data_IF_017356281182
#
_entry.id   IF_017356281182
#
_cell.length_a   1.000
_cell.length_b   1.000
_cell.length_c   1.000
_cell.angle_alpha   90.00
_cell.angle_beta   90.00
_cell.angle_gamma   90.00
#
_symmetry.space_group_name_H-M   'P 1'
#
loop_
_entity.id
_entity.type
_entity.pdbx_description
1 polymer ?
#
# COMPACT_ATOMS: atom_id res chain seq x y z
N UNK A 1 19.83 -9.57 7.80
CA UNK A 1 19.84 -8.79 6.51
C UNK A 1 19.14 -9.33 5.92
N UNK A 2 18.39 -8.44 4.59
CA UNK A 2 17.33 -9.70 3.65
C UNK A 2 18.22 -10.02 2.56
N UNK A 3 17.70 -11.02 2.42
CA UNK A 3 18.03 -12.02 1.05
C UNK A 3 17.55 -11.18 -0.51
N UNK A 4 17.48 -10.59 -0.60
CA UNK A 4 16.91 -9.85 -1.91
C UNK A 4 17.73 -8.46 -2.10
N UNK A 5 18.15 -8.33 -3.40
CA UNK A 5 18.79 -6.99 -3.62
C UNK A 5 17.91 -5.83 -4.07
N UNK A 6 16.65 -6.38 -5.02
CA UNK A 6 15.54 -5.76 -5.85
C UNK A 6 14.14 -5.76 -4.77
N UNK A 7 13.36 -4.91 -4.97
CA UNK A 7 12.35 -4.50 -4.44
C UNK A 7 11.43 -5.70 -5.73
N UNK A 8 11.55 -6.29 -6.50
CA UNK A 8 10.84 -7.35 -7.30
C UNK A 8 10.76 -8.73 -6.97
N UNK A 9 12.34 -8.33 -6.01
CA UNK A 9 12.28 -10.03 -5.98
C UNK A 9 12.11 -10.34 -4.37
N UNK A 10 11.18 -9.20 -3.64
CA UNK A 10 10.58 -9.81 -2.70
C UNK A 10 9.33 -10.50 -3.00
N UNK A 11 8.47 -10.65 -3.90
CA UNK A 11 7.74 -11.39 -4.38
C UNK A 11 8.31 -13.06 -4.83
N UNK A 12 9.20 -13.02 -5.05
CA UNK A 12 9.58 -14.56 -5.32
C UNK A 12 10.50 -14.97 -4.12
N UNK A 13 10.97 -13.88 -3.22
CA UNK A 13 11.25 -14.51 -2.11
C UNK A 13 9.92 -14.97 -1.22
N UNK A 14 8.87 -14.22 -1.45
CA UNK A 14 7.46 -15.13 -0.70
C UNK A 14 7.22 -16.19 -1.51
N UNK A 15 7.14 -16.70 -3.29
CA UNK A 15 6.64 -17.64 -3.28
C UNK A 15 7.83 -19.06 -2.93
N UNK A 16 8.98 -18.45 -2.73
CA UNK A 16 10.23 -19.49 -2.52
C UNK A 16 9.68 -19.79 -0.84
N UNK A 17 9.87 -19.02 -0.34
CA UNK A 17 9.58 -19.61 1.66
C UNK A 17 8.14 -19.72 2.45
N UNK A 18 7.41 -18.61 1.31
CA UNK A 18 5.86 -18.98 2.32
C UNK A 18 4.85 -18.42 1.55
N UNK A 19 4.53 -19.48 0.15
CA UNK A 19 3.50 -19.50 -0.60
C UNK A 19 2.59 -19.02 -0.12
N UNK A 20 1.69 -18.13 -1.06
CA UNK A 20 0.47 -17.68 -0.24
C UNK A 20 -0.79 -17.60 -1.05
N UNK A 21 -1.59 -18.48 -1.15
CA UNK A 21 -3.30 -18.48 -1.45
C UNK A 21 -3.88 -16.99 -1.49
N UNK A 22 -3.55 -16.22 -0.92
CA UNK A 22 -4.56 -15.18 -0.36
C UNK A 22 -3.28 -13.54 -0.22
N UNK A 23 -2.32 -13.85 -0.98
CA UNK A 23 -1.31 -12.71 -0.93
C UNK A 23 -1.85 -10.96 -0.84
N UNK A 24 -2.70 -11.00 -1.80
CA UNK A 24 -3.61 -9.74 -1.84
C UNK A 24 -5.04 -10.36 -1.79
N UNK A 25 -5.70 -9.87 -1.46
CA UNK A 25 -7.26 -9.83 -1.21
C UNK A 25 -7.68 -8.40 -1.10
N UNK A 26 -8.73 -7.71 -2.23
CA UNK A 26 -9.86 -6.93 -2.79
C UNK A 26 -10.99 -7.78 -2.44
N UNK A 27 -12.08 -6.47 -2.07
CA UNK A 27 -13.44 -6.38 -1.90
C UNK A 27 -14.30 -6.57 -3.48
N UNK A 28 -15.21 -7.27 -3.89
CA UNK A 28 -15.48 -7.23 -5.03
C UNK A 28 -16.74 -7.26 -5.02
N UNK A 29 -17.89 -6.57 -5.27
CA UNK A 29 -19.22 -7.08 -5.17
C UNK A 29 -20.01 -7.67 -3.61
N UNK A 30 -19.14 -7.06 -2.60
CA UNK A 30 -19.20 -7.60 -1.50
C UNK A 30 -18.49 -9.02 -0.82
N UNK A 31 -17.82 -9.29 -1.78
CA UNK A 31 -16.87 -10.51 -1.77
C UNK A 31 -15.60 -10.53 -1.52
N UNK A 32 -14.90 -10.96 -0.46
CA UNK A 32 -13.32 -10.82 -0.48
C UNK A 32 -12.96 -12.18 -1.67
N UNK A 33 -11.47 -11.32 -2.76
CA UNK A 33 -11.45 -12.24 -3.61
C UNK A 33 -9.50 -11.85 -3.83
N UNK A 34 -9.50 -13.22 -3.08
CA UNK A 34 -7.57 -13.22 -3.15
C UNK A 34 -7.26 -13.68 -4.41
N UNK A 35 -5.63 -12.90 -4.74
CA UNK A 35 -4.62 -13.70 -5.54
C UNK A 35 -3.81 -14.30 -4.91
N UNK A 36 -3.30 -15.19 -5.53
CA UNK A 36 -1.96 -16.08 -4.90
C UNK A 36 -0.89 -15.47 -5.53
N UNK A 37 0.65 -14.95 -4.44
CA UNK A 37 1.66 -15.43 -5.08
C UNK A 37 2.03 -15.39 -6.15
N UNK A 38 1.59 -16.90 -6.59
CA UNK A 38 2.09 -17.47 -7.89
C UNK A 38 1.38 -16.42 -9.29
N UNK A 39 -0.12 -16.30 -9.08
CA UNK A 39 -0.70 -15.67 -10.00
C UNK A 39 -0.70 -14.37 -10.07
N UNK A 40 0.18 -13.57 -8.92
CA UNK A 40 0.55 -12.00 -9.02
C UNK A 40 1.87 -12.13 -9.64
N UNK A 41 2.85 -13.03 -9.61
CA UNK A 41 4.08 -13.15 -10.15
C UNK A 41 4.15 -13.52 -11.27
N UNK A 42 3.07 -14.34 -11.81
CA UNK A 42 2.43 -14.28 -13.32
C UNK A 42 2.30 -13.15 -13.64
N UNK A 43 1.11 -12.54 -13.37
CA UNK A 43 0.47 -10.88 -14.17
C UNK A 43 1.49 -10.03 -14.02
N UNK A 44 2.74 -9.64 -13.20
CA UNK A 44 3.68 -8.97 -13.25
C UNK A 44 4.42 -9.31 -14.12
N UNK A 45 5.02 -10.52 -14.63
CA UNK A 45 5.68 -10.79 -15.76
C UNK A 45 4.34 -10.67 -17.54
N UNK A 46 3.55 -10.65 -17.19
CA UNK A 46 2.77 -10.42 -18.27
C UNK A 46 2.88 -9.06 -18.89
N UNK A 47 2.81 -8.30 -17.53
CA UNK A 47 3.05 -7.05 -17.98
C UNK A 47 3.73 -6.80 -18.25
N UNK A 48 5.06 -7.02 -17.31
CA UNK A 48 6.67 -6.44 -18.34
C UNK A 48 6.95 -7.11 -19.40
N UNK A 49 6.51 -8.35 -19.79
CA UNK A 49 6.67 -8.23 -21.48
C UNK A 49 5.61 -7.00 -22.33
N UNK A 50 4.46 -6.76 -22.04
CA UNK A 50 3.91 -5.84 -22.78
C UNK A 50 4.49 -4.78 -22.72
N UNK A 51 4.91 -4.12 -21.13
CA UNK A 51 5.72 -2.53 -21.57
C UNK A 51 6.86 -2.94 -21.98
N UNK A 52 7.85 -3.91 -22.32
CA UNK A 52 8.85 -4.19 -23.12
C UNK A 52 8.56 -4.07 -24.69
N UNK A 53 7.08 -4.17 -25.24
CA UNK A 53 6.40 -4.51 -26.46
C UNK A 53 6.37 -3.09 -26.77
N UNK A 54 5.38 -2.09 -25.96
CA UNK A 54 5.36 -1.04 -25.77
C UNK A 54 6.76 -0.05 -26.03
N UNK A 55 7.90 -0.36 -26.27
CA UNK A 55 9.68 0.10 -26.13
C UNK A 55 10.10 0.84 -24.90
N UNK A 56 9.17 0.13 -23.77
CA UNK A 56 10.15 0.76 -22.42
C UNK A 56 11.34 0.87 -22.20
N UNK A 57 12.08 1.12 -22.00
CA UNK A 57 13.40 0.93 -21.74
C UNK A 57 13.89 1.17 -19.97
N UNK A 58 15.06 0.82 -19.91
CA UNK A 58 15.79 0.52 -18.44
C UNK A 58 15.72 2.32 -18.23
N UNK A 59 15.49 2.89 -17.23
CA UNK A 59 15.23 4.67 -17.07
C UNK A 59 14.28 4.97 -17.32
N UNK A 60 13.28 4.82 -18.41
CA UNK A 60 12.24 5.45 -18.74
C UNK A 60 10.82 5.07 -17.15
N UNK A 61 10.19 5.93 -17.46
CA UNK A 61 9.54 6.64 -16.25
C UNK A 61 7.79 6.29 -16.93
N UNK A 62 6.82 5.45 -15.75
CA UNK A 62 6.00 4.81 -15.79
C UNK A 62 5.07 5.97 -15.07
N UNK A 63 3.81 6.24 -15.01
CA UNK A 63 3.23 7.07 -13.95
C UNK A 63 2.05 6.10 -13.71
N UNK A 64 1.47 6.19 -12.80
CA UNK A 64 -0.12 5.43 -11.96
C UNK A 64 -0.20 6.37 -11.02
N UNK A 65 -1.76 6.87 -11.22
CA UNK A 65 -3.03 7.54 -10.11
C UNK A 65 -3.94 6.63 -9.98
N UNK A 66 -4.06 6.03 -9.11
CA UNK A 66 -4.87 5.38 -8.39
C UNK A 66 -4.98 4.98 -6.99
N UNK A 67 -6.19 4.49 -6.59
CA UNK A 67 -6.76 4.16 -5.39
C UNK A 67 -5.78 2.66 -5.00
N UNK A 68 -5.66 2.29 -3.44
CA UNK A 68 -5.22 0.60 -3.38
C UNK A 68 -5.77 -0.16 -4.06
N UNK A 69 -5.03 -1.15 -4.83
CA UNK A 69 -5.74 -2.10 -5.33
C UNK A 69 -4.66 -3.29 -6.07
N UNK A 70 -5.25 -4.31 -6.11
CA UNK A 70 -3.91 -5.41 -6.36
C UNK A 70 -3.28 -5.38 -7.55
N UNK A 71 -3.43 -4.31 -8.68
CA UNK A 71 -3.04 -4.11 -10.24
C UNK A 71 -1.97 -2.75 -10.30
N UNK A 72 -2.26 -2.03 -9.14
CA UNK A 72 -0.79 -1.10 -8.98
C UNK A 72 -0.05 -1.59 -8.39
N UNK A 73 -0.22 -2.97 -7.26
CA UNK A 73 1.20 -3.74 -6.95
C UNK A 73 1.74 -4.50 -8.01
N UNK A 74 0.54 -5.16 -9.31
CA UNK A 74 1.29 -5.91 -10.05
C UNK A 74 2.37 -4.83 -10.69
N UNK A 75 1.57 -3.42 -11.62
CA UNK A 75 2.45 -2.42 -12.20
C UNK A 75 3.37 -2.09 -11.37
N UNK A 76 3.62 -1.73 -10.25
CA UNK A 76 4.99 -1.19 -9.35
C UNK A 76 5.73 -2.09 -10.02
N UNK A 77 5.70 -3.53 -9.18
CA UNK A 77 6.47 -4.92 -9.67
C UNK A 77 7.18 -4.84 -11.14
N UNK A 78 5.91 -4.86 -12.17
CA UNK A 78 6.36 -4.98 -13.40
C UNK A 78 7.13 -4.15 -14.28
N UNK A 79 7.07 -2.88 -13.72
CA UNK A 79 7.77 -1.31 -14.22
C UNK A 79 8.99 -1.42 -14.02
N UNK A 80 9.56 -2.27 -12.30
CA UNK A 80 10.73 -2.42 -11.73
C UNK A 80 11.89 -3.93 -12.60
N UNK A 81 10.74 -4.59 -12.68
CA UNK A 81 11.45 -5.68 -13.58
C UNK A 81 11.95 -5.39 -14.90
N UNK A 82 11.23 -4.72 -15.55
CA UNK A 82 11.85 -3.78 -16.72
C UNK A 82 12.98 -2.52 -16.43
N UNK A 83 13.19 -2.35 -15.47
CA UNK A 83 14.42 -1.39 -15.09
C UNK A 83 13.71 -0.13 -15.31
N UNK A 84 12.65 0.05 -15.16
CA UNK A 84 12.01 1.10 -15.51
C UNK A 84 11.63 2.02 -13.98
N UNK A 85 11.04 3.33 -13.98
CA UNK A 85 11.20 3.89 -12.61
C UNK A 85 9.46 4.22 -12.46
N UNK A 86 8.97 4.10 -11.58
CA UNK A 86 7.60 4.01 -11.13
C UNK A 86 7.66 5.53 -10.72
N UNK A 87 6.98 6.59 -11.18
CA UNK A 87 6.20 7.60 -10.92
C UNK A 87 4.77 7.32 -9.55
N UNK A 88 4.13 6.92 -8.74
CA UNK A 88 3.28 7.34 -8.16
C UNK A 88 2.62 8.54 -7.72
N UNK A 89 0.95 8.48 -8.24
CA UNK A 89 0.70 10.05 -8.29
C UNK A 89 -0.56 9.90 -6.99
N UNK A 90 -0.81 11.14 -6.38
CA UNK A 90 -2.23 11.41 -5.36
C UNK A 90 -3.18 11.37 -6.60
N UNK A 91 -4.04 10.26 -6.48
CA UNK A 91 -5.57 10.80 -6.99
C UNK A 91 -6.08 11.70 -7.37
N UNK A 92 -6.40 12.73 -5.78
CA UNK A 92 -6.95 13.70 -5.54
C UNK A 92 -6.44 14.96 -5.90
N UNK A 93 -4.92 15.48 -6.59
CA UNK A 93 -4.30 16.21 -7.24
C UNK A 93 -5.08 16.65 -8.25
N UNK A 94 -4.12 18.65 -8.52
CA UNK A 94 -4.94 18.81 -9.48
C UNK A 94 -4.54 18.51 -11.14
N UNK A 95 -5.21 19.37 -11.85
CA UNK A 95 -4.51 19.17 -13.45
C UNK A 95 -3.09 19.65 -13.55
N UNK A 96 -3.06 20.92 -12.56
CA UNK A 96 -1.52 21.52 -12.81
C UNK A 96 -0.91 21.07 -12.09
N UNK A 97 -0.92 20.36 -11.09
CA UNK A 97 0.28 19.43 -10.27
C UNK A 97 0.20 17.94 -11.29
N UNK A 98 -0.52 17.70 -12.20
CA UNK A 98 -0.46 16.24 -13.20
C UNK A 98 0.24 16.78 -14.28
N UNK A 99 0.35 17.99 -15.04
CA UNK A 99 0.72 18.14 -16.07
C UNK A 99 1.99 18.99 -15.63
N UNK A 100 2.28 19.10 -14.33
CA UNK A 100 3.96 19.18 -13.98
C UNK A 100 4.76 18.11 -13.61
N UNK A 101 4.27 17.11 -12.70
CA UNK A 101 4.76 16.25 -12.53
C UNK A 101 4.94 14.98 -13.74
N UNK A 102 4.47 14.93 -14.40
CA UNK A 102 4.53 14.61 -15.78
C UNK A 102 5.14 14.85 -16.60
N UNK A 103 5.18 16.42 -17.05
CA UNK A 103 6.32 16.69 -17.42
C UNK A 103 7.77 16.53 -17.04
N UNK A 104 7.79 17.06 -15.77
CA UNK A 104 9.39 17.20 -15.44
C UNK A 104 9.82 16.24 -14.73
N UNK A 105 9.09 15.12 -14.55
CA UNK A 105 9.45 13.51 -14.84
C UNK A 105 9.85 12.65 -16.27
N UNK A 106 9.20 13.04 -17.24
CA UNK A 106 8.82 12.71 -18.58
C UNK A 106 8.22 11.79 -18.71
N UNK A 107 7.29 11.34 -17.89
CA UNK A 107 6.32 10.25 -18.36
C UNK A 107 6.11 10.35 -19.45
N UNK A 108 6.04 8.59 -19.61
CA UNK A 108 6.03 7.89 -21.20
C UNK A 108 4.68 7.19 -21.00
N UNK A 109 4.43 6.75 -20.28
CA UNK A 109 3.12 5.71 -19.67
C UNK A 109 3.09 6.10 -18.55
N UNK A 110 1.03 6.53 -18.52
CA UNK A 110 0.74 6.89 -17.14
C UNK A 110 -0.56 5.70 -17.07
N UNK A 111 -0.96 5.33 -16.06
CA UNK A 111 -1.97 4.33 -15.63
C UNK A 111 -3.06 4.76 -14.84
N UNK A 112 -4.04 5.20 -14.95
CA UNK A 112 -5.59 5.88 -13.59
C UNK A 112 -6.07 4.38 -13.74
N UNK A 113 -6.96 4.90 -12.27
CA UNK A 113 -8.16 3.93 -11.62
C UNK A 113 -9.38 3.80 -12.57
N UNK A 114 -9.43 5.19 -12.93
CA UNK A 114 -11.15 5.51 -13.21
C UNK A 114 -11.28 6.62 -14.04
N UNK A 115 -12.92 7.00 -14.41
CA UNK A 115 -13.17 7.47 -15.38
C UNK A 115 -12.13 9.11 -15.07
N UNK A 116 -12.51 9.73 -13.97
CA UNK A 116 -12.52 10.80 -13.58
C UNK A 116 -11.01 11.12 -13.85
N UNK A 117 -9.51 10.31 -13.76
CA UNK A 117 -8.95 10.29 -13.88
C UNK A 117 -8.06 10.17 -15.17
N UNK A 118 -8.66 9.39 -16.43
CA UNK A 118 -8.72 9.21 -17.57
C UNK A 118 -8.65 10.96 -18.11
N UNK A 119 -9.91 11.40 -17.72
CA UNK A 119 -10.56 12.79 -18.28
C UNK A 119 -9.60 13.91 -17.61
N UNK A 120 -9.30 14.07 -16.46
CA UNK A 120 -8.08 14.77 -16.18
C UNK A 120 -6.84 14.59 -16.74
N UNK A 121 -6.49 13.50 -17.35
CA UNK A 121 -4.97 13.47 -17.62
C UNK A 121 -5.39 13.54 -19.50
N UNK A 122 -6.43 13.36 -20.10
CA UNK A 122 -6.65 13.35 -21.24
C UNK A 122 -6.81 15.34 -21.88
N UNK A 123 -7.14 15.62 -20.71
CA UNK A 123 -7.51 17.36 -21.45
C UNK A 123 -6.58 18.06 -20.85
N UNK A 124 -4.97 17.19 -20.17
CA UNK A 124 -3.80 17.96 -20.18
C UNK A 124 -2.82 17.53 -21.11
N UNK A 125 -3.49 16.15 -21.86
CA UNK A 125 -2.22 15.53 -22.95
C UNK A 125 -1.96 16.17 -23.77
N UNK A 126 -2.33 17.20 -24.37
CA UNK A 126 -1.79 18.25 -25.15
C UNK A 126 -0.29 19.15 -25.05
N UNK A 127 -0.30 19.42 -23.43
CA UNK A 127 0.32 19.43 -23.17
C UNK A 127 1.87 18.69 -22.01
N UNK A 128 1.93 17.65 -22.40
CA UNK A 128 2.55 16.91 -22.01
C UNK A 128 3.32 15.95 -23.11
N UNK A 129 3.91 16.07 -24.15
CA UNK A 129 4.56 15.76 -25.15
C UNK A 129 5.31 14.91 -25.31
N UNK A 130 5.82 13.92 -24.03
CA UNK A 130 6.28 12.89 -23.35
C UNK A 130 5.11 11.78 -23.57
N UNK A 131 4.34 11.89 -22.66
CA UNK A 131 2.69 10.99 -22.44
C UNK A 131 2.59 10.59 -24.33
N UNK A 132 3.16 9.00 -24.64
CA UNK A 132 2.47 8.19 -25.45
C UNK A 132 1.39 7.35 -25.48
N UNK A 133 1.43 7.06 -23.66
CA UNK A 133 0.39 6.21 -23.88
C UNK A 133 -0.18 6.47 -22.37
N UNK A 134 -1.66 6.14 -22.36
CA UNK A 134 -2.62 6.28 -21.53
C UNK A 134 -3.69 5.09 -21.62
N UNK A 135 -3.56 4.14 -20.04
CA UNK A 135 -4.49 3.33 -20.57
C UNK A 135 -4.70 3.44 -18.86
N UNK A 136 -6.40 2.69 -18.24
CA UNK A 136 -7.19 2.37 -17.34
C UNK A 136 -7.42 0.96 -16.76
N UNK A 137 -7.01 1.10 -15.12
CA UNK A 137 -7.69 -0.11 -14.42
C UNK A 137 -8.71 -0.55 -14.02
N UNK A 138 -9.80 0.38 -14.82
CA UNK A 138 -11.09 0.27 -15.10
C UNK A 138 -11.43 0.08 -16.28
N UNK A 139 -12.80 -0.71 -16.70
CA UNK A 139 -13.06 -0.46 -18.11
C UNK A 139 -13.78 0.58 -18.76
N UNK A 140 -13.19 1.92 -19.15
CA UNK A 140 -13.78 2.77 -19.56
C UNK A 140 -13.74 3.00 -21.23
N UNK A 141 -14.89 3.47 -21.52
CA UNK A 141 -15.40 3.86 -23.10
C UNK A 141 -14.56 4.18 -23.86
N UNK A 142 -13.89 5.02 -23.24
CA UNK A 142 -12.69 6.35 -24.39
C UNK A 142 -11.38 5.91 -23.71
N UNK A 143 -11.30 5.14 -22.52
CA UNK A 143 -9.73 5.01 -22.72
C UNK A 143 -8.94 3.52 -22.66
N UNK A 144 -8.00 2.54 -23.42
CA UNK A 144 -7.60 1.54 -23.32
C UNK A 144 -7.52 1.11 -21.50
N UNK A 145 -8.05 -0.41 -21.76
CA UNK A 145 -7.76 -0.77 -20.45
C UNK A 145 -6.08 -1.31 -20.48
N UNK A 146 -5.78 -1.51 -19.27
CA UNK A 146 -4.61 -1.65 -18.81
C UNK A 146 -4.10 -2.98 -18.99
N UNK A 147 -4.87 -4.09 -19.29
CA UNK A 147 -4.72 -5.20 -19.92
C UNK A 147 -3.99 -5.76 -21.19
N UNK A 148 -4.63 -4.65 -22.05
CA UNK A 148 -3.84 -3.97 -23.75
C UNK A 148 -2.27 -3.98 -23.53
N UNK A 149 -2.19 -3.45 -22.47
CA UNK A 149 -0.55 -3.50 -21.79
C UNK A 149 -0.07 -4.92 -22.55
N UNK A 150 -0.84 -6.12 -21.38
CA UNK A 150 -0.46 -7.42 -21.64
C UNK A 150 -0.63 -8.22 -23.12
N UNK A 151 -2.05 -7.59 -23.45
CA UNK A 151 -2.37 -8.10 -24.73
C UNK A 151 -1.52 -7.53 -26.14
N UNK A 152 -0.33 -6.61 -25.75
CA UNK A 152 0.86 -6.52 -26.77
C UNK A 152 1.51 -6.99 -26.39
N UNK A 153 2.04 -7.45 -25.99
CA UNK A 153 3.16 -8.62 -25.59
C UNK A 153 3.99 -8.76 -26.46
N UNK A 154 2.95 -9.49 -27.59
CA UNK A 154 3.54 -9.95 -28.51
C UNK A 154 4.84 -11.39 -28.53
N UNK A 155 5.76 -11.56 -29.50
CA UNK A 155 7.19 -12.27 -28.97
C UNK A 155 7.85 -11.99 -28.08
N UNK A 156 7.79 -11.25 -27.20
CA UNK A 156 8.55 -11.11 -26.43
C UNK A 156 8.37 -12.07 -24.91
N UNK A 157 9.34 -12.79 -25.00
CA UNK A 157 9.71 -13.84 -23.72
C UNK A 157 10.10 -13.76 -22.68
N UNK A 158 9.69 -14.54 -22.02
CA UNK A 158 10.12 -14.32 -20.48
C UNK A 158 11.68 -13.87 -20.24
N UNK A 159 12.30 -14.98 -20.87
CA UNK A 159 13.92 -14.65 -20.62
C UNK A 159 15.13 -12.83 -20.78
N UNK A 160 13.88 -12.84 -21.86
CA UNK A 160 14.20 -11.23 -22.09
C UNK A 160 13.94 -9.91 -21.03
N UNK A 161 12.51 -10.21 -20.02
CA UNK A 161 12.04 -9.69 -18.57
C UNK A 161 13.72 -10.06 -17.47
N UNK A 162 14.15 -11.65 -17.87
CA UNK A 162 14.82 -11.88 -16.86
C UNK A 162 16.25 -11.30 -17.16
N UNK A 163 16.95 -11.04 -18.35
CA UNK A 163 17.62 -10.90 -18.89
C UNK A 163 18.04 -8.83 -17.75
N UNK A 164 16.48 -8.24 -18.02
CA UNK A 164 16.59 -6.52 -17.79
C UNK A 164 16.84 -6.54 -15.97
N UNK A 165 16.31 -8.10 -15.50
CA UNK A 165 16.00 -7.89 -14.19
C UNK A 165 17.34 -7.62 -13.37
N UNK A 166 18.59 -8.83 -14.27
CA UNK A 166 19.56 -9.54 -13.95
C UNK A 166 20.80 -8.12 -14.39
N UNK A 167 20.23 -7.37 -14.99
CA UNK A 167 21.12 -5.60 -15.29
C UNK A 167 20.65 -4.83 -14.16
N UNK A 168 19.63 -4.68 -13.24
CA UNK A 168 18.90 -4.15 -12.58
C UNK A 168 20.06 -4.05 -11.29
N UNK A 169 20.34 -3.00 -10.42
CA UNK A 169 21.27 -2.79 -9.10
C UNK A 169 20.28 -2.31 -8.10
N UNK A 170 20.52 -2.72 -6.91
CA UNK A 170 19.95 -2.45 -5.68
C UNK A 170 20.04 -0.62 -5.92
N UNK A 171 20.99 -0.16 -6.54
CA UNK A 171 21.27 1.36 -6.36
C UNK A 171 20.62 1.77 -7.44
N UNK A 172 20.04 1.30 -8.29
CA UNK A 172 19.15 1.67 -9.36
C UNK A 172 17.96 2.41 -8.91
N UNK A 173 17.29 3.28 -9.61
CA UNK A 173 16.27 3.93 -9.29
C UNK A 173 15.09 3.37 -9.29
N UNK A 174 14.26 2.81 -8.25
CA UNK A 174 13.02 2.10 -8.32
C UNK A 174 12.06 3.21 -8.59
N UNK A 175 11.88 4.33 -7.80
CA UNK A 175 10.67 5.12 -8.05
C UNK A 175 10.96 6.81 -7.66
N UNK A 176 10.00 7.55 -8.32
CA UNK A 176 10.49 9.42 -8.17
C UNK A 176 8.82 9.52 -7.53
N UNK A 177 8.52 10.07 -6.01
CA UNK A 177 7.89 10.69 -5.45
C UNK A 177 7.94 11.85 -5.64
N UNK A 178 6.50 12.44 -5.43
CA UNK A 178 6.39 13.93 -5.91
C UNK A 178 5.83 14.26 -4.26
N UNK A 179 6.20 15.36 -3.58
CA UNK A 179 6.15 15.79 -2.53
C UNK A 179 5.76 17.44 -2.59
N UNK A 180 4.29 17.98 -2.03
CA UNK A 180 4.63 18.94 -1.79
C UNK A 180 5.78 20.11 -1.13
N UNK A 181 6.10 20.66 -2.30
CA UNK A 181 7.35 21.72 -1.86
C UNK A 181 6.95 23.13 -1.37
N UNK A 182 7.61 23.44 -0.35
CA UNK A 182 7.87 24.64 0.29
C UNK A 182 7.79 26.26 -0.40
N UNK A 183 8.11 25.73 -2.09
CA UNK A 183 8.54 26.64 -2.76
C UNK A 183 7.19 26.81 -3.82
N UNK A 184 6.45 26.26 -3.92
CA UNK A 184 5.12 26.29 -4.86
C UNK A 184 5.05 24.90 -5.72
N UNK A 185 6.58 24.32 -6.45
CA UNK A 185 5.72 23.48 -7.19
C UNK A 185 6.50 22.06 -6.74
N UNK A 186 6.05 21.09 -6.65
CA UNK A 186 6.33 19.80 -6.06
C UNK A 186 7.59 19.62 -6.88
N UNK A 187 7.94 18.68 -6.01
CA UNK A 187 9.53 18.25 -5.84
C UNK A 187 9.57 16.52 -6.12
N UNK A 188 9.96 16.12 -6.99
CA UNK A 188 10.21 14.63 -7.07
C UNK A 188 11.69 14.08 -5.92
N UNK A 189 11.12 13.35 -5.17
CA UNK A 189 12.09 12.45 -4.25
C UNK A 189 12.57 11.20 -4.89
N UNK A 190 13.64 10.74 -5.24
CA UNK A 190 14.24 9.63 -6.19
C UNK A 190 14.58 8.90 -4.63
N UNK A 191 14.42 7.61 -5.32
CA UNK A 191 14.52 6.67 -4.44
C UNK A 191 14.70 5.48 -5.11
N UNK A 192 15.85 4.49 -4.63
CA UNK A 192 16.90 3.39 -5.07
C UNK A 192 16.17 2.09 -4.39
N UNK A 193 15.94 0.91 -5.28
CA UNK A 193 15.76 -0.46 -4.32
C UNK A 193 16.32 -0.36 -3.21
N UNK A 194 17.43 -0.27 -2.80
CA UNK A 194 18.06 -0.20 -1.19
C UNK A 194 17.58 0.74 -0.44
N UNK A 195 17.02 1.59 -0.79
CA UNK A 195 16.59 2.88 0.06
C UNK A 195 15.65 1.93 0.70
N UNK A 196 14.64 1.73 -0.26
CA UNK A 196 13.16 1.30 0.88
C UNK A 196 13.69 0.02 1.08
N UNK A 197 14.45 -1.07 0.42
CA UNK A 197 14.46 -2.68 1.23
C UNK A 197 15.50 -2.25 2.80
N UNK A 198 16.48 -0.84 2.72
CA UNK A 198 17.06 -0.78 4.10
C UNK A 198 15.95 -0.37 5.03
N UNK A 199 14.89 0.18 4.97
CA UNK A 199 13.53 0.98 5.63
C UNK A 199 12.86 -0.63 6.12
N UNK A 200 12.60 -1.79 4.63
CA UNK A 200 12.02 -2.95 5.44
C UNK A 200 12.57 -3.29 6.10
N UNK A 201 13.95 -3.72 5.55
CA UNK A 201 15.19 -4.96 6.95
C UNK A 201 15.12 -4.14 8.24
N UNK A 202 14.66 -3.00 8.74
CA UNK A 202 15.06 -2.07 9.81
C UNK A 202 13.07 -2.24 10.64
N UNK A 203 12.10 -2.69 9.62
CA UNK A 203 11.20 -3.01 10.07
C UNK A 203 10.79 -4.31 10.53
N UNK A 204 11.07 -5.34 9.78
CA UNK A 204 10.42 -6.70 10.23
C UNK A 204 10.76 -7.31 11.73
N UNK A 205 12.00 -6.88 12.50
CA UNK A 205 11.81 -7.08 14.29
C UNK A 205 10.69 -6.61 14.74
N UNK A 206 10.43 -5.14 14.65
CA UNK A 206 9.57 -4.34 15.56
C UNK A 206 8.03 -4.69 15.19
N UNK A 207 7.82 -5.39 13.98
CA UNK A 207 6.63 -5.59 13.89
C UNK A 207 5.90 -6.83 13.84
N UNK A 208 4.67 -7.38 15.26
CA UNK A 208 4.82 -8.69 15.18
C UNK A 208 3.70 -9.61 14.46
N UNK A 209 4.21 -9.55 13.10
CA UNK A 209 3.77 -10.01 12.33
C UNK A 209 4.08 -11.55 11.94
N UNK A 210 3.61 -12.32 10.87
CA UNK A 210 4.23 -13.90 10.09
C UNK A 210 3.17 -13.84 9.42
N UNK A 211 3.68 -14.74 8.55
CA UNK A 211 3.53 -15.47 7.28
C UNK A 211 1.86 -16.30 7.31
N UNK A 212 1.31 -16.14 8.71
CA UNK A 212 -0.21 -16.56 8.78
C UNK A 212 -0.67 -15.04 9.40
N UNK A 213 -0.14 -13.93 9.36
CA UNK A 213 -0.55 -12.86 9.59
C UNK A 213 -1.66 -12.12 8.58
N UNK A 214 -2.87 -11.60 9.04
CA UNK A 214 -3.43 -10.73 7.84
C UNK A 214 -3.37 -9.26 8.16
N UNK A 215 -2.99 -8.23 7.41
CA UNK A 215 -2.98 -7.16 7.67
C UNK A 215 -4.10 -6.08 6.72
N UNK A 216 -4.76 -5.32 7.19
CA UNK A 216 -5.36 -4.27 5.91
C UNK A 216 -4.95 -2.74 5.58
N UNK A 217 -4.62 -2.57 4.74
CA UNK A 217 -3.81 -1.58 3.57
C UNK A 217 -4.92 -0.55 3.47
N UNK A 218 -4.92 0.71 3.58
CA UNK A 218 -5.94 1.64 3.20
C UNK A 218 -5.64 2.85 3.52
N UNK A 219 -4.31 3.47 3.76
CA UNK A 219 -3.16 4.44 3.67
C UNK A 219 -2.92 4.42 1.90
N UNK A 220 -2.97 5.87 1.57
CA UNK A 220 -2.42 5.88 0.12
C UNK A 220 -1.26 4.82 -0.18
N UNK A 221 -0.98 4.11 -1.22
CA UNK A 221 -0.07 3.49 -1.58
C UNK A 221 0.80 3.88 -2.91
N UNK A 222 0.80 5.42 -3.23
CA UNK A 222 1.26 6.30 -3.51
C UNK A 222 2.41 7.23 -2.74
N UNK A 223 2.01 6.72 -1.33
CA UNK A 223 2.96 7.59 -0.37
C UNK A 223 4.28 5.97 0.23
N UNK A 224 5.39 6.72 0.00
CA UNK A 224 5.83 6.15 0.49
C UNK A 224 6.24 4.91 1.66
N UNK A 225 5.59 5.23 3.19
CA UNK A 225 5.21 5.15 3.95
C UNK A 225 4.19 3.47 3.93
N UNK A 226 3.40 3.51 3.54
CA UNK A 226 2.43 2.52 2.98
C UNK A 226 2.74 1.13 1.52
N UNK A 227 3.71 2.02 0.66
CA UNK A 227 4.53 1.16 -0.16
C UNK A 227 5.78 0.27 0.21
N UNK A 228 6.23 0.66 1.26
CA UNK A 228 7.28 0.15 1.65
C UNK A 228 6.31 -0.79 3.01
N UNK A 229 5.20 -0.48 3.67
CA UNK A 229 4.90 -1.67 4.42
C UNK A 229 4.13 -2.88 3.30
N UNK A 230 3.70 -2.56 2.10
CA UNK A 230 3.37 -3.44 1.51
C UNK A 230 5.24 -4.69 1.11
N UNK A 231 5.75 -4.02 0.67
CA UNK A 231 7.32 -4.85 0.71
C UNK A 231 7.58 -5.38 1.61
N UNK A 232 7.17 -4.94 2.95
CA UNK A 232 7.44 -5.69 4.59
C UNK A 232 6.87 -6.74 4.24
N UNK A 233 5.32 -6.43 4.21
CA UNK A 233 4.40 -8.02 4.44
C UNK A 233 4.29 -8.66 3.55
N UNK A 234 4.75 -8.46 2.10
CA UNK A 234 5.69 -9.20 1.41
C UNK A 234 6.05 -10.59 1.55
N UNK A 235 7.53 -9.42 2.07
CA UNK A 235 8.64 -10.04 2.81
C UNK A 235 8.43 -11.29 3.78
N UNK A 236 7.57 -10.41 4.70
CA UNK A 236 7.26 -11.95 5.85
C UNK A 236 6.50 -13.03 5.71
N UNK A 237 5.84 -12.12 4.59
CA UNK A 237 4.33 -13.95 3.64
C UNK A 237 3.11 -13.45 4.28
N UNK A 238 2.96 -12.48 5.11
CA UNK A 238 1.22 -11.93 5.36
C UNK A 238 0.32 -11.68 3.95
N UNK A 239 -0.31 -11.70 4.33
CA UNK A 239 -1.98 -11.49 3.63
C UNK A 239 -2.35 -10.33 4.05
N UNK A 240 -2.23 -9.55 2.56
CA UNK A 240 -2.75 -7.81 2.63
C UNK A 240 -4.12 -7.88 2.01
N UNK A 241 -5.17 -7.16 2.18
CA UNK A 241 -6.20 -7.06 2.66
C UNK A 241 -6.25 -5.60 2.37
N UNK A 242 -6.95 -5.12 0.94
CA UNK A 242 -7.51 -3.68 0.78
C UNK A 242 -8.25 -3.13 1.48
N UNK A 243 -8.66 -1.92 1.90
CA UNK A 243 -9.87 -1.56 2.29
C UNK A 243 -11.03 -1.20 0.97
N UNK A 244 -12.22 -0.95 1.56
CA UNK A 244 -12.68 -0.42 -0.23
C UNK A 244 -12.71 1.03 -0.40
N UNK A 245 -12.72 1.74 1.08
CA UNK A 245 -12.73 2.87 1.14
C UNK A 245 -12.42 3.55 3.11
N UNK A 246 -11.78 4.73 3.26
CA UNK A 246 -11.91 5.20 4.13
C UNK A 246 -13.65 5.22 5.09
N UNK A 247 -14.03 5.43 4.59
CA UNK A 247 -15.64 5.20 5.67
C UNK A 247 -16.04 4.00 5.66
N UNK A 248 -15.81 3.30 4.70
CA UNK A 248 -15.59 1.29 5.47
C UNK A 248 -14.60 0.85 5.94
N UNK A 249 -13.58 1.34 6.42
CA UNK A 249 -12.24 0.92 7.16
C UNK A 249 -13.31 0.03 8.19
N UNK A 250 -13.60 0.53 9.36
CA UNK A 250 -13.85 -0.49 10.73
C UNK A 250 -15.05 -1.69 10.33
N UNK A 251 -15.98 -1.40 9.27
CA UNK A 251 -16.37 -2.46 9.16
C UNK A 251 -15.49 -3.37 8.31
N UNK A 252 -14.56 -3.04 7.60
CA UNK A 252 -13.63 -4.29 6.43
C UNK A 252 -12.85 -4.76 8.10
N UNK A 253 -11.97 -3.68 9.00
CA UNK A 253 -11.47 -4.73 10.01
C UNK A 253 -12.38 -5.30 10.78
N UNK A 254 -13.73 -5.41 11.33
CA UNK A 254 -14.24 -6.45 11.74
C UNK A 254 -14.04 -7.45 10.85
N UNK A 255 -14.09 -7.67 10.06
CA UNK A 255 -14.94 -8.42 8.53
C UNK A 255 -13.62 -9.29 8.39
N UNK A 256 -12.38 -8.61 8.03
CA UNK A 256 -10.84 -9.07 7.65
C UNK A 256 -10.32 -9.94 8.98
N UNK A 257 -10.79 -8.94 10.41
CA UNK A 257 -9.69 -8.93 11.81
C UNK A 257 -8.65 -9.26 11.64
N UNK A 258 -7.57 -8.21 11.33
CA UNK A 258 -6.35 -7.68 10.91
C UNK A 258 -5.37 -8.40 12.40
N UNK A 259 -4.09 -8.34 11.43
CA UNK A 259 -3.41 -8.88 13.23
C UNK A 259 -2.29 -7.69 13.27
N UNK A 260 -2.03 -6.90 12.25
CA UNK A 260 -1.61 -5.73 12.45
C UNK A 260 -2.19 -4.79 11.31
N UNK A 261 -2.36 -3.35 11.20
CA UNK A 261 -2.21 -2.23 10.39
C UNK A 261 -1.60 -1.06 10.39
N UNK A 262 -1.40 -0.31 9.80
CA UNK A 262 -0.79 1.12 9.51
C UNK A 262 -1.98 2.03 9.61
N UNK A 263 -1.62 3.02 10.70
CA UNK A 263 -2.48 4.25 10.90
C UNK A 263 -2.18 5.39 11.08
N UNK A 264 -1.89 7.00 10.48
CA UNK A 264 -1.55 7.66 11.36
C UNK A 264 -2.36 8.74 12.02
N UNK A 265 -1.21 9.23 13.15
CA UNK A 265 -1.52 9.73 14.69
C UNK A 265 -2.91 10.27 14.13
N UNK A 266 -3.37 11.04 13.03
CA UNK A 266 -4.63 11.62 13.10
C UNK A 266 -5.80 10.57 13.44
N UNK A 267 -5.62 9.20 12.66
CA UNK A 267 -6.52 8.51 12.79
C UNK A 267 -6.81 7.44 13.91
N UNK A 268 -6.16 7.44 14.55
CA UNK A 268 -5.90 6.68 15.74
C UNK A 268 -6.25 7.81 16.66
N UNK A 269 -6.42 9.07 16.79
CA UNK A 269 -6.92 10.43 17.30
C UNK A 269 -8.27 10.61 17.16
N UNK A 270 -8.79 10.68 15.61
CA UNK A 270 -10.42 10.35 15.54
C UNK A 270 -11.05 8.82 15.97
N UNK A 271 -10.46 7.57 16.15
CA UNK A 271 -10.78 6.69 16.88
C UNK A 271 -10.92 6.77 18.58
N UNK A 272 -10.23 7.37 19.20
CA UNK A 272 -9.69 7.98 20.33
C UNK A 272 -10.89 8.51 20.46
N UNK A 273 -11.92 10.10 19.93
CA UNK A 273 -12.98 10.77 20.06
C UNK A 273 -13.95 9.48 19.66
N UNK A 274 -13.78 9.15 18.81
CA UNK A 274 -14.92 8.12 18.74
C UNK A 274 -15.80 7.57 19.82
N UNK A 275 -14.22 6.99 20.11
CA UNK A 275 -14.69 5.70 21.58
C UNK A 275 -15.28 6.93 23.07
N UNK A 276 -14.58 8.17 22.98
CA UNK A 276 -14.61 9.06 23.89
C UNK A 276 -16.20 9.66 24.14
N UNK A 277 -16.49 9.83 22.79
CA UNK A 277 -18.17 10.46 22.58
C UNK A 277 -18.93 8.79 22.93
N UNK A 278 -18.66 7.63 22.53
CA UNK A 278 -19.85 6.39 22.80
C UNK A 278 -19.68 6.70 24.52
N UNK A 279 -18.58 6.61 25.20
CA UNK A 279 -18.79 7.16 26.09
C UNK A 279 -19.57 7.94 27.52
N UNK A 280 -19.48 8.97 26.31
CA UNK A 280 -20.63 10.65 27.06
C UNK A 280 -21.83 9.91 27.07
N UNK A 281 -22.16 9.00 26.09
CA UNK A 281 -23.49 8.60 25.81
C UNK A 281 -23.91 7.32 26.82
N UNK A 282 -23.05 6.84 27.77
CA UNK A 282 -23.21 6.27 28.80
C UNK A 282 -23.81 6.92 30.30
N UNK A 283 -24.68 5.93 30.78
CA UNK A 283 -24.90 6.52 32.02
C UNK A 283 -24.46 5.37 33.29
N UNK A 284 -24.73 5.84 34.68
CA UNK A 284 -24.37 5.49 35.95
C UNK A 284 -23.23 4.74 35.67
N UNK A 285 -23.50 3.13 36.35
CA UNK A 285 -21.92 2.52 36.80
C UNK A 285 -21.41 2.57 35.59
N UNK A 286 -22.27 2.47 33.78
CA UNK A 286 -21.00 2.12 32.79
C UNK A 286 -20.55 3.35 33.35
N UNK A 287 -21.30 4.33 33.01
CA UNK A 287 -19.92 5.76 32.49
C UNK A 287 -18.97 6.04 34.00
N UNK A 288 -19.19 5.75 34.79
CA UNK A 288 -18.07 5.59 35.72
C UNK A 288 -17.22 4.40 35.28
N UNK A 289 -17.53 3.34 35.28
CA UNK A 289 -16.68 1.98 34.95
C UNK A 289 -16.11 2.49 33.37
N UNK A 290 -16.47 2.85 32.51
CA UNK A 290 -15.64 3.67 31.50
C UNK A 290 -14.67 4.18 31.22
N UNK A 291 -14.73 5.95 31.92
CA UNK A 291 -14.03 7.06 32.83
C UNK A 291 -12.95 6.23 33.07
N UNK A 292 -13.31 4.97 34.49
CA UNK A 292 -12.10 4.48 34.78
C UNK A 292 -11.27 3.78 34.47
N UNK A 293 -11.43 3.17 32.58
CA UNK A 293 -10.68 2.39 32.08
C UNK A 293 -10.17 3.27 31.42
N UNK A 294 -10.75 4.65 30.76
CA UNK A 294 -9.63 5.24 30.12
C UNK A 294 -8.67 5.92 31.14
N UNK A 295 -9.02 6.68 32.61
CA UNK A 295 -7.51 6.53 33.40
C UNK A 295 -6.80 5.31 33.25
N UNK A 296 -7.22 4.39 33.37
CA UNK A 296 -6.25 3.12 33.32
C UNK A 296 -5.22 3.11 32.32
N UNK A 297 -5.80 3.12 31.30
CA UNK A 297 -5.16 3.53 30.04
C UNK A 297 -3.85 4.43 29.61
N UNK A 298 -4.39 6.02 30.12
CA UNK A 298 -3.70 6.86 30.22
C UNK A 298 -2.00 6.93 30.97
N UNK A 299 -2.97 6.07 32.29
CA UNK A 299 -1.60 5.75 33.10
C UNK A 299 -0.58 4.59 32.21
N UNK A 300 -1.15 4.35 31.50
CA UNK A 300 -0.29 3.11 31.02
C UNK A 300 1.17 3.40 30.63
N UNK A 301 2.14 2.47 31.20
CA UNK A 301 3.44 2.54 31.04
C UNK A 301 3.66 0.99 30.81
N UNK A 302 4.70 0.76 29.80
CA UNK A 302 6.02 -0.48 29.31
C UNK A 302 6.34 -0.76 30.61
N UNK A 303 7.06 0.37 31.12
CA UNK A 303 7.98 -0.05 32.85
C UNK A 303 7.32 0.58 34.04
N UNK A 304 8.01 -0.22 34.84
CA UNK A 304 7.85 0.38 36.57
C UNK A 304 6.61 0.77 37.19
N UNK A 305 5.73 0.08 36.84
CA UNK A 305 4.33 0.33 37.20
C UNK A 305 3.67 -0.97 38.16
N UNK A 306 3.34 -0.58 39.48
CA UNK A 306 3.08 -1.20 40.60
C UNK A 306 2.10 -2.42 40.15
N UNK A 307 2.60 -3.59 41.34
CA UNK A 307 1.45 -4.97 40.95
C UNK A 307 -0.13 -4.73 41.36
N UNK A 308 0.13 -3.54 42.26
CA UNK A 308 -1.42 -3.06 42.34
C UNK A 308 -2.19 -2.45 40.86
N UNK A 309 -1.24 -1.84 39.99
CA UNK A 309 -1.78 -0.87 38.74
C UNK A 309 -2.03 -2.32 37.75
N UNK A 310 -0.94 -3.16 37.62
CA UNK A 310 -1.36 -4.63 37.08
C UNK A 310 -2.53 -5.07 37.11
N UNK A 311 -2.78 -5.37 38.30
CA UNK A 311 -4.33 -5.90 38.57
C UNK A 311 -5.38 -4.92 37.88
N UNK A 312 -5.45 -3.68 38.44
CA UNK A 312 -6.21 -2.81 37.73
C UNK A 312 -6.32 -3.02 36.02
N UNK A 313 -5.70 -3.06 35.87
CA UNK A 313 -5.24 -2.93 34.02
C UNK A 313 -5.70 -4.47 33.40
N UNK A 314 -5.62 -5.56 34.58
CA UNK A 314 -6.42 -6.78 33.94
C UNK A 314 -7.61 -6.62 34.08
N UNK A 315 -8.13 -5.91 34.76
CA UNK A 315 -9.76 -5.79 35.34
C UNK A 315 -10.05 -5.21 34.09
N UNK A 316 -9.44 -3.71 33.98
CA UNK A 316 -10.01 -2.55 32.60
C UNK A 316 -9.98 -4.05 31.60
N UNK A 317 -8.59 -4.52 31.09
CA UNK A 317 -8.48 -5.19 29.96
C UNK A 317 -10.19 -6.08 29.62
N UNK A 318 -10.24 -6.89 30.35
CA UNK A 318 -11.42 -8.21 30.33
C UNK A 318 -12.77 -7.00 30.58
N UNK A 319 -13.58 -6.21 31.11
CA UNK A 319 -14.49 -5.45 31.02
C UNK A 319 -14.42 -4.18 29.90
N UNK A 320 -13.97 -3.73 29.70
CA UNK A 320 -13.51 -2.69 29.13
C UNK A 320 -12.86 -2.85 27.41
N UNK A 321 -12.02 -2.98 27.55
CA UNK A 321 -10.78 -2.96 26.60
C UNK A 321 -11.01 -4.09 25.64
N UNK A 322 -11.64 -4.86 26.17
CA UNK A 322 -11.86 -6.09 25.56
C UNK A 322 -13.01 -5.83 24.44
N UNK A 323 -14.04 -4.83 24.55
CA UNK A 323 -15.01 -4.52 23.92
C UNK A 323 -14.11 -3.25 22.71
N UNK A 324 -13.21 -2.52 23.03
CA UNK A 324 -12.18 -1.65 22.41
C UNK A 324 -11.51 -2.79 20.83
N UNK A 325 -10.86 -3.70 21.86
CA UNK A 325 -10.14 -4.51 20.84
C UNK A 325 -11.41 -5.43 19.50
N UNK A 326 -12.27 -5.92 20.01
CA UNK A 326 -13.77 -5.91 19.16
C UNK A 326 -14.01 -5.17 18.02
N UNK A 327 -13.94 -4.05 18.08
CA UNK A 327 -14.45 -2.83 17.69
C UNK A 327 -13.29 -2.75 16.54
N UNK A 328 -12.14 -3.34 16.84
CA UNK A 328 -10.62 -3.69 16.25
C UNK A 328 -10.43 -4.85 15.17
N UNK A 329 -11.78 -5.81 15.48
CA UNK A 329 -11.80 -6.65 14.75
C UNK A 329 -11.07 -8.29 15.91
N UNK A 330 -10.73 -7.73 16.91
CA UNK A 330 -10.25 -8.51 18.21
C UNK A 330 -8.89 -9.39 18.37
N UNK A 331 -8.29 -9.24 16.92
CA UNK A 331 -7.07 -10.25 16.54
C UNK A 331 -5.93 -9.30 16.74
N UNK A 332 -5.61 -7.65 16.59
CA UNK A 332 -4.96 -6.85 16.49
C UNK A 332 -4.06 -6.83 17.49
N UNK A 333 -2.52 -7.12 17.20
CA UNK A 333 -1.27 -7.24 17.59
C UNK A 333 -0.83 -5.81 17.81
N UNK A 334 -0.79 -4.86 16.86
CA UNK A 334 0.19 -3.82 16.92
C UNK A 334 -0.84 -2.91 15.56
N UNK A 335 -0.40 -0.93 16.15
CA UNK A 335 -0.73 -0.40 14.94
C UNK A 335 0.53 -0.14 14.78
N UNK A 336 1.00 0.06 13.39
CA UNK A 336 2.05 0.70 13.19
C UNK A 336 1.81 2.15 12.97
N UNK A 337 2.45 3.20 13.33
CA UNK A 337 2.22 4.75 13.45
C UNK A 337 3.50 5.17 12.51
N UNK A 338 3.58 5.83 11.60
CA UNK A 338 4.81 6.41 11.03
C UNK A 338 4.36 8.31 10.43
#
# INVERSE_FOLDING_TARGET
MLTVDCLFDVPRHQLKNYPNANMFVTKTAGIWVPISTADFLDAAMQVSKGLIALGVKAGDRVAVASNNRVEWNVLDIAVQQVGAILVPLYPNISESDYRFILNDAGVEICVVSNQELADKITHIRAEVPTLKYLFSFDQLPNCPHWSDIEANKGSVEQHEVEERMKAVKATDLATIIYTSGTTGNPKGVMLSHANILSTVAACIDPIPADKNSKVLSFLPVCHIYERMLHYLYMYIGCSIHFAESMDTIGDNIREVKPDVFSAVPRLIEKVFDKIMAKGEELSGIKKALFYWAVDVAEAYDVVGKSPFYKVKLGIARKLIFSKWQEALGGNVKAIASG
#
